data_IF_144314809147
#
_entry.id   IF_144314809147
#
_cell.length_a   1.000
_cell.length_b   1.000
_cell.length_c   1.000
_cell.angle_alpha   90.00
_cell.angle_beta   90.00
_cell.angle_gamma   90.00
#
_symmetry.space_group_name_H-M   'P 1'
#
loop_
_entity.id
_entity.type
_entity.pdbx_description
1 polymer ?
#
# COMPACT_ATOMS: atom_id res chain seq x y z
N UNK A 1 3.90 -8.11 -12.83
CA UNK A 1 5.14 -6.75 -13.03
C UNK A 1 5.58 -7.00 -12.03
N UNK A 2 7.07 -6.04 -11.64
CA UNK A 2 7.97 -6.67 -10.82
C UNK A 2 7.34 -4.97 -9.35
N UNK A 3 7.45 -5.49 -7.90
CA UNK A 3 6.99 -4.44 -6.93
C UNK A 3 7.53 -3.46 -7.70
N UNK A 4 8.66 -3.32 -7.35
CA UNK A 4 9.16 -1.81 -7.50
C UNK A 4 9.25 -0.97 -8.42
N UNK A 5 9.03 -1.37 -10.06
CA UNK A 5 8.48 -0.68 -10.85
C UNK A 5 7.01 -0.17 -10.94
N UNK A 6 6.07 -1.30 -10.06
CA UNK A 6 4.64 -1.33 -9.90
C UNK A 6 4.23 0.17 -8.82
N UNK A 7 5.18 0.40 -7.91
CA UNK A 7 5.36 1.36 -6.74
C UNK A 7 5.71 2.84 -7.72
N UNK A 8 6.86 2.69 -8.20
CA UNK A 8 7.47 3.82 -9.06
C UNK A 8 6.87 4.32 -9.89
N UNK A 9 5.41 3.46 -10.87
CA UNK A 9 4.83 3.71 -11.23
C UNK A 9 2.98 4.55 -10.36
N UNK A 10 3.12 3.81 -9.79
CA UNK A 10 1.95 4.67 -8.83
C UNK A 10 2.48 5.58 -7.96
N UNK A 11 3.59 5.60 -7.54
CA UNK A 11 4.13 6.82 -6.56
C UNK A 11 4.50 8.30 -7.70
N UNK A 12 4.60 8.29 -9.19
CA UNK A 12 4.63 8.69 -10.39
C UNK A 12 3.59 9.63 -10.69
N UNK A 13 2.48 9.35 -10.78
CA UNK A 13 1.09 9.05 -11.50
C UNK A 13 0.46 9.75 -9.71
N UNK A 14 0.76 9.44 -8.55
CA UNK A 14 0.36 10.17 -7.70
C UNK A 14 0.95 11.78 -7.94
N UNK A 15 2.46 11.75 -7.62
CA UNK A 15 2.80 13.64 -7.66
C UNK A 15 2.72 14.03 -8.76
N UNK A 16 2.10 13.43 -10.13
CA UNK A 16 1.34 14.17 -11.34
C UNK A 16 0.38 14.48 -10.94
N UNK A 17 -0.47 13.95 -10.43
CA UNK A 17 -2.21 14.35 -10.17
C UNK A 17 -1.77 15.13 -9.10
N UNK A 18 -1.31 15.42 -8.09
CA UNK A 18 -1.20 16.36 -7.03
C UNK A 18 -0.29 17.47 -7.60
N UNK A 19 0.32 17.40 -8.22
CA UNK A 19 1.00 18.94 -9.33
C UNK A 19 -0.23 19.53 -9.85
N UNK A 20 -0.95 18.41 -10.51
CA UNK A 20 -2.17 19.28 -11.38
C UNK A 20 -3.39 19.16 -10.55
N UNK A 21 -3.22 18.97 -9.52
CA UNK A 21 -4.04 19.58 -8.27
C UNK A 21 -5.34 18.56 -8.49
N UNK A 22 -5.36 17.11 -8.53
CA UNK A 22 -6.45 16.10 -8.98
C UNK A 22 -5.61 15.32 -8.50
N UNK A 23 -4.70 15.49 -7.30
CA UNK A 23 -5.01 14.00 -5.87
C UNK A 23 -5.32 15.31 -4.65
N UNK A 24 -6.46 14.10 -4.20
CA UNK A 24 -6.89 14.98 -2.87
C UNK A 24 -6.19 14.61 -1.91
N UNK A 25 -5.41 13.70 -1.74
CA UNK A 25 -4.69 12.94 -0.74
C UNK A 25 -3.36 13.39 -0.37
N UNK A 26 -2.66 13.60 0.35
CA UNK A 26 -1.28 14.23 0.43
C UNK A 26 -0.55 12.79 0.66
N UNK A 27 0.87 12.92 0.41
CA UNK A 27 1.31 11.67 0.68
C UNK A 27 1.49 11.40 1.88
N UNK A 28 1.87 11.79 2.83
CA UNK A 28 1.86 11.85 4.54
C UNK A 28 0.72 10.91 5.01
N UNK A 29 -0.50 11.25 4.20
CA UNK A 29 -1.35 10.63 5.02
C UNK A 29 -1.90 9.48 3.54
N UNK A 30 -1.58 9.19 2.54
CA UNK A 30 -0.96 8.02 1.49
C UNK A 30 -0.68 7.01 2.45
N UNK A 31 0.94 7.36 2.72
CA UNK A 31 1.41 6.52 3.73
C UNK A 31 1.64 5.84 4.90
N UNK A 32 0.88 6.78 5.94
CA UNK A 32 0.30 7.02 7.21
C UNK A 32 -1.25 5.61 6.89
N UNK A 33 -1.47 5.44 5.43
CA UNK A 33 -2.42 4.46 5.61
C UNK A 33 -1.94 2.74 6.10
N UNK A 34 -0.42 2.45 5.43
CA UNK A 34 0.17 1.12 5.84
C UNK A 34 0.26 0.86 7.30
N UNK A 35 0.64 2.05 8.32
CA UNK A 35 0.88 2.13 9.42
C UNK A 35 2.16 1.56 10.03
N UNK A 36 3.43 1.74 8.99
CA UNK A 36 4.96 1.53 8.94
C UNK A 36 5.62 2.79 9.75
N UNK A 37 6.85 3.03 10.13
CA UNK A 37 7.21 4.20 11.05
C UNK A 37 7.89 4.97 9.92
N UNK A 38 7.94 4.15 8.63
CA UNK A 38 8.97 5.23 7.58
C UNK A 38 8.53 6.23 6.92
N UNK A 39 7.16 6.43 7.06
CA UNK A 39 6.37 7.36 6.50
C UNK A 39 6.96 8.57 7.04
N UNK A 40 7.12 8.96 8.27
CA UNK A 40 7.99 10.10 8.72
C UNK A 40 9.39 10.53 7.69
N UNK A 41 9.68 9.86 7.30
CA UNK A 41 10.88 10.25 6.16
C UNK A 41 10.16 10.43 4.53
N UNK A 42 9.23 10.71 4.47
CA UNK A 42 8.78 11.17 3.10
C UNK A 42 8.56 12.48 3.23
N UNK A 43 9.28 13.31 2.07
CA UNK A 43 9.24 14.67 2.06
C UNK A 43 8.92 14.96 0.44
N UNK A 44 8.35 16.06 0.55
CA UNK A 44 7.49 16.61 -0.96
C UNK A 44 8.94 16.23 -2.26
N UNK A 45 10.11 16.72 -1.59
CA UNK A 45 11.32 16.46 -3.09
C UNK A 45 12.10 15.34 -3.09
N UNK A 46 11.32 14.08 -2.79
CA UNK A 46 12.13 12.81 -3.03
C UNK A 46 11.20 12.69 -4.37
N UNK A 47 12.21 12.03 -5.02
CA UNK A 47 12.35 11.29 -6.44
C UNK A 47 10.61 9.63 -6.33
N UNK A 48 10.45 9.94 -7.45
CA UNK A 48 9.20 8.78 -7.48
C UNK A 48 9.86 7.49 -6.89
N UNK A 49 11.17 7.09 -7.27
CA UNK A 49 11.91 6.01 -6.84
C UNK A 49 12.63 5.58 -5.31
N UNK A 50 12.67 7.19 -4.80
CA UNK A 50 12.96 7.38 -3.24
C UNK A 50 11.75 7.07 -2.30
N UNK A 51 10.41 7.13 -2.77
CA UNK A 51 9.41 7.19 -2.09
C UNK A 51 8.92 5.76 -2.05
N UNK A 52 9.01 5.05 -3.26
CA UNK A 52 8.47 3.87 -3.51
C UNK A 52 9.89 2.87 -3.15
N UNK A 53 11.26 2.97 -2.97
CA UNK A 53 11.69 2.57 -1.72
C UNK A 53 11.20 2.34 -0.31
N UNK A 54 11.07 3.38 0.00
CA UNK A 54 10.77 3.95 1.32
C UNK A 54 9.01 2.55 1.90
N UNK A 55 8.25 2.90 0.51
CA UNK A 55 6.73 2.38 0.44
C UNK A 55 7.46 1.04 0.72
N UNK A 56 8.49 0.38 -0.04
CA UNK A 56 9.31 -1.53 -0.21
C UNK A 56 9.57 -1.22 1.36
N UNK A 57 10.39 -0.68 1.97
CA UNK A 57 10.94 -0.73 3.14
C UNK A 57 9.78 -0.86 4.79
N UNK A 58 8.67 0.03 4.17
CA UNK A 58 7.08 -0.56 5.01
C UNK A 58 6.87 -1.74 4.88
N UNK A 59 6.89 -2.12 3.64
CA UNK A 59 6.23 -3.46 3.28
C UNK A 59 6.51 -4.90 3.85
N UNK A 60 8.76 -4.55 3.84
CA UNK A 60 9.26 -5.74 4.25
C UNK A 60 9.02 -5.55 5.89
N UNK A 61 8.83 -4.49 6.61
CA UNK A 61 8.71 -4.08 8.02
C UNK A 61 7.76 -5.06 8.57
N UNK A 62 6.48 -4.83 7.87
CA UNK A 62 5.03 -5.63 7.87
C UNK A 62 4.87 -6.95 7.10
N UNK A 63 5.90 -7.14 7.03
CA UNK A 63 5.86 -8.68 6.09
C UNK A 63 4.72 -8.92 4.99
N UNK A 64 4.80 -7.75 4.43
CA UNK A 64 3.16 -7.43 3.24
C UNK A 64 3.98 -7.69 1.76
N UNK A 65 5.51 -7.99 1.44
CA UNK A 65 5.73 -8.00 0.58
C UNK A 65 5.85 -8.89 -0.65
N UNK A 66 5.34 -10.21 -0.36
CA UNK A 66 4.74 -11.07 -0.81
C UNK A 66 3.32 -10.83 -1.31
N UNK A 67 2.31 -10.37 -0.59
CA UNK A 67 0.82 -9.94 -0.55
C UNK A 67 0.70 -8.56 -1.69
N UNK A 68 2.12 -7.56 -1.53
CA UNK A 68 1.96 -6.81 -2.57
C UNK A 68 2.31 -6.83 -3.81
N UNK A 69 3.60 -7.88 -4.12
CA UNK A 69 4.03 -8.70 -5.04
C UNK A 69 2.97 -9.46 -6.00
N UNK A 70 2.00 -10.00 -5.02
CA UNK A 70 1.32 -10.83 -6.03
C UNK A 70 -0.12 -9.71 -6.57
N UNK A 71 -0.44 -8.55 -5.88
CA UNK A 71 -1.30 -7.73 -6.58
C UNK A 71 -1.02 -7.26 -7.57
N UNK A 72 0.43 -6.74 -7.56
CA UNK A 72 0.85 -6.00 -8.63
C UNK A 72 1.56 -7.36 -10.10
N UNK A 73 1.66 -8.37 -9.53
CA UNK A 73 1.92 -9.29 -10.41
C UNK A 73 1.02 -9.51 -11.64
N UNK A 74 -0.35 -9.23 -11.43
CA UNK A 74 -1.50 -9.22 -12.66
C UNK A 74 -1.28 -8.17 -13.03
N UNK A 75 -0.81 -7.59 -13.20
CA UNK A 75 -0.77 -6.33 -14.10
C UNK A 75 0.81 -6.58 -15.15
N UNK A 76 -0.04 -6.57 -16.27
CA UNK A 76 1.38 -6.70 -17.45
C UNK A 76 2.22 -5.34 -17.86
N UNK A 77 1.28 -4.16 -17.83
CA UNK A 77 1.78 -2.80 -18.51
C UNK A 77 1.38 -1.92 -16.89
N UNK A 78 2.23 -0.44 -17.29
CA UNK A 78 1.95 0.36 -16.46
C UNK A 78 0.43 0.84 -16.42
N UNK A 79 0.14 1.04 -18.11
CA UNK A 79 -1.12 1.48 -18.12
C UNK A 79 -2.07 0.65 -17.91
N UNK A 80 -2.15 -1.04 -17.74
CA UNK A 80 -3.17 -1.71 -16.99
C UNK A 80 -2.94 -1.38 -15.75
N UNK A 81 -1.88 -1.56 -14.91
CA UNK A 81 -1.74 -0.70 -13.51
C UNK A 81 -2.71 0.13 -13.19
N UNK A 82 -2.42 1.37 -13.71
CA UNK A 82 -3.11 2.95 -13.68
C UNK A 82 -4.69 2.63 -13.87
N UNK A 83 -5.33 1.99 -15.25
CA UNK A 83 -6.29 1.93 -15.02
C UNK A 83 -7.18 1.50 -13.92
N UNK A 84 -6.47 0.31 -13.29
CA UNK A 84 -7.56 -0.41 -12.38
C UNK A 84 -6.98 -0.06 -10.32
N UNK A 85 -5.79 0.77 -10.70
CA UNK A 85 -4.93 1.17 -9.11
C UNK A 85 -4.15 2.66 -9.15
N UNK A 86 -4.40 2.77 -7.96
CA UNK A 86 -3.74 3.74 -7.52
C UNK A 86 -3.34 3.67 -6.07
N UNK A 87 -2.03 4.54 -5.88
CA UNK A 87 -1.42 4.75 -4.94
C UNK A 87 -2.03 4.28 -3.63
N UNK A 88 -3.09 5.18 -3.25
CA UNK A 88 -3.81 5.37 -2.28
C UNK A 88 -4.61 4.03 -1.78
N UNK A 89 -5.29 3.53 -3.25
CA UNK A 89 -5.86 2.18 -2.72
C UNK A 89 -5.47 1.00 -2.69
N UNK A 90 -4.26 0.89 -3.47
CA UNK A 90 -3.41 0.01 -2.97
C UNK A 90 -2.47 0.32 -1.98
N UNK A 91 -2.37 1.13 -0.77
CA UNK A 91 -1.68 0.95 0.11
C UNK A 91 -2.88 0.81 0.90
N UNK A 92 -3.53 1.75 1.10
CA UNK A 92 -5.33 1.60 1.94
C UNK A 92 -5.74 0.05 1.87
N UNK A 93 -5.82 -0.85 1.02
CA UNK A 93 -6.14 -2.45 1.03
C UNK A 93 -5.16 -2.78 1.55
N UNK A 94 -3.39 -2.60 1.33
CA UNK A 94 -2.53 -3.06 1.96
C UNK A 94 -2.59 -3.49 3.84
N UNK A 95 -2.80 -1.64 3.57
CA UNK A 95 -3.48 -1.33 5.51
C UNK A 95 -4.32 -1.78 6.36
N UNK A 96 -5.15 -1.66 5.24
CA UNK A 96 -6.70 -2.74 6.04
C UNK A 96 -6.70 -3.98 6.06
N UNK A 97 -5.99 -4.80 5.26
CA UNK A 97 -5.80 -6.27 5.47
C UNK A 97 -5.16 -6.70 7.14
N UNK A 98 -4.47 -5.97 7.27
CA UNK A 98 -4.03 -5.80 9.04
C UNK A 98 -5.46 -5.88 10.04
N UNK A 99 -6.47 -5.43 9.05
CA UNK A 99 -7.60 -5.25 10.31
C UNK A 99 -8.44 -6.69 9.99
N UNK A 100 -8.52 -6.99 9.06
CA UNK A 100 -9.21 -8.42 8.76
C UNK A 100 -8.23 -9.26 8.99
N UNK A 101 -7.64 -9.77 9.40
CA UNK A 101 -7.16 -10.79 9.82
C UNK A 101 -7.02 -11.45 10.98
N UNK A 102 -7.83 -10.13 11.90
CA UNK A 102 -7.81 -9.87 13.13
C UNK A 102 -8.97 -10.89 13.76
N UNK A 103 -9.78 -11.93 13.08
CA UNK A 103 -11.35 -12.41 13.46
C UNK A 103 -11.02 -13.53 12.91
N UNK A 104 -9.90 -14.79 13.58
CA UNK A 104 -9.79 -16.31 13.81
C UNK A 104 -9.36 -16.47 14.67
N UNK A 105 -9.55 -16.52 16.10
CA UNK A 105 -9.06 -17.63 17.17
C UNK A 105 -10.46 -17.34 18.42
N UNK A 106 -10.99 -18.62 18.32
CA UNK A 106 -11.64 -18.98 19.86
C UNK A 106 -12.63 -18.49 20.53
N UNK A 107 -13.68 -19.22 20.10
CA UNK A 107 -13.79 -19.83 20.95
C UNK A 107 -14.77 -21.30 20.67
N UNK A 108 -14.44 -22.55 20.92
CA UNK A 108 -14.73 -23.51 21.03
C UNK A 108 -15.48 -23.69 22.06
N UNK A 109 -16.90 -24.48 22.53
CA UNK A 109 -16.96 -24.79 23.77
C UNK A 109 -17.99 -24.51 24.66
N UNK A 110 -19.27 -24.03 25.20
CA UNK A 110 -19.91 -24.23 26.06
C UNK A 110 -21.32 -24.82 26.19
N UNK A 111 -21.24 -26.08 27.00
CA UNK A 111 -22.24 -27.03 26.72
C UNK A 111 -22.65 -26.48 27.53
N UNK A 112 -24.58 -25.73 28.07
CA UNK A 112 -25.18 -25.48 29.02
C UNK A 112 -26.07 -26.77 29.07
N UNK A 113 -25.71 -27.78 30.47
CA UNK A 113 -27.00 -28.33 30.89
C UNK A 113 -26.98 -27.49 32.76
N UNK A 114 -27.67 -26.93 32.99
CA UNK A 114 -28.79 -28.04 33.67
C UNK A 114 -30.61 -28.14 33.23
#
# INVERSE_FOLDING_TARGET
>A
MYLMEALAVLVKDWQEKLKAGQATTPLDEVVQTLGGKMHRWIIPELTPVMVADLIMGNLEEMGMIEVAGEKVGEFQTSADLLSDLNLHDFLGELGGENSRTGRNYDNHDHVAIP
#
